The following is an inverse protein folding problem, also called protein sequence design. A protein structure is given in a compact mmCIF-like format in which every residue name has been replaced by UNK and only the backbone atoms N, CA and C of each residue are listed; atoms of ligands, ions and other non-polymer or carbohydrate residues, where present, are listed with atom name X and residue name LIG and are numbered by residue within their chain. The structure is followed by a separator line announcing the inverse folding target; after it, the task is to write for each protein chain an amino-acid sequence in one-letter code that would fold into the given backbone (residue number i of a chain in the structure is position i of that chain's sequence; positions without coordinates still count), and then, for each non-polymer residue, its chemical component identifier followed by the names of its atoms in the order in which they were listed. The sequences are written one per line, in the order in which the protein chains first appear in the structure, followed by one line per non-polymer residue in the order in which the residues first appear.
data_IF_364941539414
#
_entry.id   IF_364941539414
#
_cell.length_a   1.000
_cell.length_b   1.000
_cell.length_c   1.000
_cell.angle_alpha   90.00
_cell.angle_beta   90.00
_cell.angle_gamma   90.00
#
_symmetry.space_group_name_H-M   'P 1'
#
loop_
_entity.id
_entity.type
_entity.pdbx_description
1 polymer ?
#
# COMPACT_ATOMS: atom_id res chain seq x y z
N UNK A 1 -27.67 -3.40 13.66
CA UNK A 1 -26.23 -4.13 12.93
C UNK A 1 -25.15 -3.28 13.73
N UNK A 2 -24.16 -4.31 12.73
CA UNK A 2 -22.60 -3.91 13.53
C UNK A 2 -22.44 -3.12 12.88
N UNK A 3 -21.56 -2.20 13.48
CA UNK A 3 -20.63 -0.72 12.74
C UNK A 3 -19.44 -1.42 12.41
N UNK A 4 -18.64 -1.41 11.16
CA UNK A 4 -17.63 -1.93 10.71
C UNK A 4 -16.74 -0.62 10.66
N UNK A 5 -16.58 -0.07 11.93
CA UNK A 5 -15.64 0.66 12.22
C UNK A 5 -13.96 0.34 12.21
N UNK A 6 -13.02 0.61 11.43
CA UNK A 6 -11.59 0.37 11.10
C UNK A 6 -10.87 0.79 12.58
N UNK A 7 -10.02 -0.14 12.89
CA UNK A 7 -9.00 0.29 14.34
C UNK A 7 -7.82 -0.03 14.22
N UNK A 8 -6.86 0.87 13.92
CA UNK A 8 -5.36 -0.16 14.07
C UNK A 8 -4.95 -0.43 15.14
N UNK A 9 -4.63 -2.06 15.27
CA UNK A 9 -3.97 -2.88 16.56
C UNK A 9 -2.29 -2.96 15.99
N UNK A 10 -1.62 -4.21 16.62
CA UNK A 10 -0.22 -4.19 16.48
C UNK A 10 0.90 -3.33 16.70
N UNK A 11 0.81 -2.58 17.54
CA UNK A 11 1.97 -1.56 17.58
C UNK A 11 3.19 -2.12 18.21
N UNK A 12 3.36 -3.25 17.74
CA UNK A 12 4.66 -4.23 18.78
C UNK A 12 6.33 -4.12 17.72
N UNK A 13 5.56 -3.62 16.63
CA UNK A 13 7.26 -3.08 15.78
C UNK A 13 6.91 -1.25 15.43
N UNK A 14 6.31 -0.88 16.34
CA UNK A 14 6.14 0.64 16.20
C UNK A 14 7.30 1.39 17.45
N UNK A 15 7.98 2.22 16.24
CA UNK A 15 9.26 2.78 16.57
C UNK A 15 9.01 4.13 17.38
N UNK A 16 9.09 4.90 18.32
CA UNK A 16 9.11 6.15 18.85
C UNK A 16 9.78 6.90 17.35
N UNK A 17 9.12 8.00 16.87
CA UNK A 17 9.73 9.21 15.65
C UNK A 17 10.95 9.77 16.44
N UNK A 18 11.81 9.92 15.77
CA UNK A 18 12.92 10.56 15.65
C UNK A 18 13.30 11.68 16.58
N UNK A 19 13.92 11.76 17.73
CA UNK A 19 13.69 13.47 18.58
C UNK A 19 15.32 14.20 17.44
N UNK A 20 14.39 15.46 17.82
CA UNK A 20 15.75 16.65 17.59
C UNK A 20 16.10 16.65 16.01
N UNK A 21 16.59 17.00 15.46
CA UNK A 21 16.84 17.33 13.94
C UNK A 21 16.73 15.79 13.24
N UNK A 22 17.00 14.86 13.91
CA UNK A 22 16.56 13.29 13.01
C UNK A 22 15.63 13.10 11.81
N UNK A 23 15.45 12.48 10.78
CA UNK A 23 14.22 12.34 10.25
C UNK A 23 14.11 11.10 9.98
N UNK A 24 14.76 9.95 10.74
CA UNK A 24 14.70 8.75 10.41
C UNK A 24 15.05 7.79 11.91
N UNK A 25 14.55 6.91 11.83
CA UNK A 25 14.84 5.48 12.71
C UNK A 25 15.85 4.70 11.85
N UNK A 26 16.68 4.31 12.05
CA UNK A 26 17.37 3.14 11.66
C UNK A 26 17.27 1.72 12.22
N UNK A 27 16.66 0.88 11.89
CA UNK A 27 16.24 -0.16 12.80
C UNK A 27 16.79 -1.73 11.53
N UNK A 28 16.47 -3.05 12.04
CA UNK A 28 16.98 -4.08 11.81
C UNK A 28 15.17 -3.86 10.24
N UNK A 29 15.27 -4.48 9.27
CA UNK A 29 14.14 -4.69 8.41
C UNK A 29 13.23 -5.73 8.57
N UNK A 30 12.05 -4.84 9.09
CA UNK A 30 11.12 -5.74 10.41
C UNK A 30 9.85 -5.38 9.38
N UNK A 31 8.74 -6.43 9.41
CA UNK A 31 8.01 -6.38 8.49
C UNK A 31 7.18 -7.17 8.34
N UNK A 32 5.76 -6.95 7.62
CA UNK A 32 5.08 -8.17 6.63
C UNK A 32 5.45 -7.92 5.56
N UNK A 33 5.57 -8.93 4.76
CA UNK A 33 6.16 -9.07 3.17
C UNK A 33 4.87 -8.63 2.75
N UNK A 34 5.63 -7.65 1.24
CA UNK A 34 4.63 -7.26 0.45
C UNK A 34 4.04 -5.72 0.83
N UNK A 35 4.42 -5.42 1.98
CA UNK A 35 3.75 -3.96 2.52
C UNK A 35 5.59 -2.76 2.53
N UNK A 36 6.53 -3.49 3.30
CA UNK A 36 7.60 -2.48 3.39
C UNK A 36 7.87 -2.09 1.80
N UNK A 37 8.21 -0.91 2.46
CA UNK A 37 8.40 0.22 1.21
C UNK A 37 10.20 0.16 0.76
N UNK A 38 9.98 0.15 -0.33
CA UNK A 38 11.64 0.06 -1.00
C UNK A 38 12.87 0.33 -0.45
N UNK A 39 12.64 1.88 -0.57
CA UNK A 39 13.66 2.69 0.53
C UNK A 39 14.13 1.93 1.96
N UNK A 40 13.39 1.83 2.73
CA UNK A 40 13.21 0.95 3.90
C UNK A 40 13.79 -0.46 3.92
N UNK A 41 13.90 -1.64 2.88
CA UNK A 41 14.49 -2.54 2.92
C UNK A 41 15.22 -2.43 2.37
N UNK A 42 15.97 -1.55 1.68
CA UNK A 42 17.03 -1.07 0.99
C UNK A 42 18.70 -0.38 1.63
N UNK A 43 17.89 0.07 2.92
CA UNK A 43 18.71 1.36 3.75
C UNK A 43 18.11 1.10 5.40
N UNK A 44 17.20 0.86 5.53
CA UNK A 44 17.04 -0.05 6.77
C UNK A 44 16.39 1.19 7.57
N UNK A 45 15.93 2.66 7.05
CA UNK A 45 15.78 4.00 7.33
C UNK A 45 14.16 3.92 7.78
N UNK A 46 13.67 3.55 8.57
CA UNK A 46 12.09 3.35 9.06
C UNK A 46 11.60 5.10 8.72
N UNK A 47 10.93 5.58 8.11
CA UNK A 47 10.53 7.12 7.92
C UNK A 47 8.53 7.08 8.41
N UNK A 48 8.10 8.42 8.44
CA UNK A 48 6.86 8.31 8.00
C UNK A 48 6.70 8.45 6.31
N UNK A 49 7.54 8.36 5.60
CA UNK A 49 7.02 7.87 4.17
C UNK A 49 7.19 6.69 3.91
N UNK A 50 7.48 5.88 4.79
CA UNK A 50 7.61 4.01 4.81
C UNK A 50 5.83 3.63 5.06
N UNK A 51 5.65 4.67 6.17
CA UNK A 51 4.13 4.27 6.66
C UNK A 51 3.30 4.64 5.22
N UNK A 52 3.82 6.02 4.71
CA UNK A 52 2.22 6.39 3.46
C UNK A 52 2.32 5.26 2.25
N UNK A 53 3.92 4.77 1.98
CA UNK A 53 3.64 3.84 1.00
C UNK A 53 2.98 2.19 1.35
N UNK A 54 3.32 2.19 2.78
CA UNK A 54 2.60 1.21 3.50
C UNK A 54 0.85 0.79 3.23
N UNK A 55 0.78 2.14 3.33
CA UNK A 55 -0.97 2.46 3.69
C UNK A 55 -1.26 2.91 2.11
N UNK A 56 -0.67 2.86 1.34
CA UNK A 56 -0.94 2.91 -0.57
C UNK A 56 -1.40 1.23 -0.69
N UNK A 57 -0.18 0.55 -0.27
CA UNK A 57 -0.36 -0.90 -0.73
C UNK A 57 -1.95 -1.54 0.38
N UNK A 58 -2.00 -1.42 0.78
CA UNK A 58 -3.62 -1.63 1.98
C UNK A 58 -4.68 -0.91 1.10
N UNK A 59 -4.48 0.16 0.49
CA UNK A 59 -5.50 0.47 -0.11
C UNK A 59 -5.42 -0.24 -1.99
N UNK A 60 -4.59 -0.47 -2.29
CA UNK A 60 -4.71 -1.44 -3.37
C UNK A 60 -5.43 -2.41 -2.88
N UNK A 61 -4.69 -3.20 -2.03
CA UNK A 61 -5.41 -4.89 -1.56
C UNK A 61 -6.99 -4.32 -1.17
N UNK A 62 -7.34 -3.70 -0.50
CA UNK A 62 -8.98 -3.49 -0.26
C UNK A 62 -9.58 -2.88 -1.54
N UNK A 63 -9.19 -2.25 -2.77
CA UNK A 63 -9.76 -1.61 -4.08
C UNK A 63 -9.97 -3.45 -4.77
N UNK A 64 -8.44 -4.60 -4.87
CA UNK A 64 -8.59 -5.33 -5.55
C UNK A 64 -9.17 -6.70 -5.35
N UNK A 65 -9.06 -6.51 -3.80
CA UNK A 65 -9.41 -7.82 -2.77
C UNK A 65 -8.47 -8.71 -3.46
N UNK A 66 -7.09 -8.92 -3.46
CA UNK A 66 -6.25 -9.94 -4.14
C UNK A 66 -5.02 -9.34 -3.06
N UNK A 67 -4.45 -10.81 -2.66
CA UNK A 67 -2.97 -10.73 -1.48
C UNK A 67 -2.11 -9.57 -2.20
N UNK A 68 -1.24 -8.75 -1.15
CA UNK A 68 0.16 -8.13 -1.63
C UNK A 68 1.05 -9.29 -2.18
N UNK A 69 1.50 -10.12 -1.73
CA UNK A 69 2.04 -11.12 -2.54
C UNK A 69 1.16 -12.46 -3.26
N UNK A 70 1.33 -12.87 -4.04
CA UNK A 70 0.38 -14.00 -4.84
C UNK A 70 1.52 -14.78 -5.00
N UNK A 71 1.64 -16.06 -4.53
CA UNK A 71 2.88 -16.69 -4.35
C UNK A 71 2.84 -17.66 -5.89
N UNK A 72 1.16 -18.03 -6.01
CA UNK A 72 0.68 -18.79 -7.27
C UNK A 72 1.16 -18.23 -8.68
N UNK A 73 1.43 -16.63 -8.65
CA UNK A 73 2.12 -16.00 -9.88
C UNK A 73 3.28 -15.75 -9.71
N UNK A 74 3.77 -15.52 -11.05
CA UNK A 74 5.63 -15.27 -11.65
C UNK A 74 5.78 -13.96 -11.98
N UNK A 75 6.71 -13.14 -11.82
CA UNK A 75 7.25 -12.29 -12.38
C UNK A 75 6.28 -11.17 -11.73
N UNK A 76 5.61 -9.77 -12.44
CA UNK A 76 5.31 -8.92 -11.69
C UNK A 76 3.74 -8.96 -11.52
N UNK A 77 3.32 -10.38 -11.78
CA UNK A 77 2.01 -10.45 -11.27
C UNK A 77 2.26 -11.08 -9.90
N UNK A 78 3.10 -10.70 -9.31
CA UNK A 78 3.56 -12.00 -7.72
C UNK A 78 3.30 -10.65 -6.75
N UNK A 79 4.00 -9.26 -7.27
CA UNK A 79 3.66 -8.36 -6.52
C UNK A 79 2.65 -7.28 -7.03
N UNK A 80 2.12 -7.20 -5.74
CA UNK A 80 0.54 -6.22 -5.72
C UNK A 80 0.56 -4.72 -6.43
N UNK A 81 1.56 -4.20 -5.83
CA UNK A 81 1.53 -2.69 -6.46
C UNK A 81 2.68 -2.69 -8.01
N UNK A 82 3.90 -3.80 -7.97
CA UNK A 82 4.22 -3.99 -9.72
C UNK A 82 2.90 -4.03 -10.93
N UNK A 83 2.09 -5.36 -9.80
CA UNK A 83 1.06 -5.94 -10.73
C UNK A 83 -0.25 -4.04 -10.84
N UNK A 84 -0.18 -3.45 -10.43
CA UNK A 84 -1.33 -2.24 -10.45
C UNK A 84 -0.58 -1.16 -11.18
N UNK A 85 0.42 -0.76 -10.70
CA UNK A 85 0.48 0.78 -11.05
C UNK A 85 0.30 0.63 -12.76
N UNK A 86 0.28 0.19 -13.63
CA UNK A 86 -0.03 0.38 -15.16
C UNK A 86 -1.36 -0.04 -15.33
N UNK A 87 -2.35 0.32 -14.31
CA UNK A 87 -3.74 0.22 -14.33
C UNK A 87 -3.68 1.61 -13.55
N UNK A 88 -3.24 1.98 -12.98
CA UNK A 88 -3.56 3.29 -12.08
C UNK A 88 -2.97 4.32 -12.67
N UNK A 89 -1.86 4.36 -13.53
CA UNK A 89 -1.71 5.58 -14.31
C UNK A 89 -3.11 5.77 -15.28
N UNK A 90 -3.68 5.00 -15.63
CA UNK A 90 -4.56 5.73 -16.71
C UNK A 90 -6.41 5.37 -15.52
N UNK A 91 -7.08 6.67 -15.68
CA UNK A 91 -8.09 6.32 -14.64
C UNK A 91 -9.08 5.02 -15.00
N UNK A 92 -9.17 5.24 -17.12
CA UNK A 92 -9.89 4.29 -17.56
C UNK A 92 -9.96 2.87 -17.09
N UNK A 93 -8.32 2.24 -16.70
CA UNK A 93 -8.03 0.92 -16.56
C UNK A 93 -8.11 0.57 -14.98
N UNK A 94 -8.64 1.77 -13.97
CA UNK A 94 -8.53 1.51 -12.75
C UNK A 94 -9.79 0.70 -12.52
N UNK A 95 -10.71 1.03 -12.79
CA UNK A 95 -11.36 -0.35 -13.26
C UNK A 95 -11.07 -1.87 -13.41
N UNK A 96 -10.34 -2.20 -14.49
CA UNK A 96 -9.93 -3.85 -15.02
C UNK A 96 -9.37 -4.15 -13.14
N UNK A 97 -8.89 -3.97 -12.20
CA UNK A 97 -8.28 -3.67 -10.98
C UNK A 97 -9.26 -3.80 -9.89
N UNK A 98 -10.50 -3.57 -9.98
CA UNK A 98 -11.40 -3.55 -8.87
C UNK A 98 -11.44 -4.90 -8.64
N UNK A 99 -12.08 -5.75 -7.30
CA UNK A 99 -12.66 -6.75 -6.96
C UNK A 99 -13.54 -6.86 -7.67
N UNK A 100 -13.48 -8.12 -7.90
CA UNK A 100 -14.70 -8.88 -8.91
C UNK A 100 -16.46 -9.36 -8.16
N UNK A 101 -15.55 -9.84 -6.77
CA UNK A 101 -16.67 -9.76 -5.71
C UNK A 101 -18.13 -8.58 -5.42
N UNK A 102 -17.14 -7.70 -5.41
CA UNK A 102 -18.17 -6.48 -5.59
C UNK A 102 -18.99 -6.13 -7.27
N UNK A 103 -18.69 -6.98 -7.90
CA UNK A 103 -20.01 -7.11 -9.12
C UNK A 103 -19.95 -6.04 -9.64
N UNK A 104 -19.27 -5.11 -9.44
CA UNK A 104 -19.28 -3.46 -10.25
C UNK A 104 -20.03 -2.54 -9.32
N UNK A 105 -20.37 -3.22 -7.94
CA UNK A 105 -21.20 -2.09 -7.13
C UNK A 105 -20.63 -1.70 -5.99
N UNK A 106 -19.61 -0.48 -6.61
CA UNK A 106 -19.16 0.58 -5.84
C UNK A 106 -19.27 2.20 -6.52
N UNK A 107 -19.55 3.01 -5.94
CA UNK A 107 -18.96 4.28 -6.41
C UNK A 107 -17.81 4.74 -7.35
N UNK A 108 -17.74 4.69 -8.85
CA UNK A 108 -16.91 4.91 -9.68
C UNK A 108 -15.81 6.19 -9.30
N UNK A 109 -16.43 7.58 -9.18
CA UNK A 109 -15.51 8.08 -8.93
C UNK A 109 -14.26 8.44 -7.69
N UNK A 110 -15.14 7.94 -6.60
CA UNK A 110 -14.45 7.36 -5.07
C UNK A 110 -13.75 6.24 -5.32
N UNK A 111 -13.63 5.27 -6.39
CA UNK A 111 -12.66 4.47 -6.62
C UNK A 111 -11.42 4.67 -7.23
N UNK A 112 -12.17 5.68 -8.32
CA UNK A 112 -10.57 6.21 -9.15
C UNK A 112 -9.88 7.34 -8.20
N UNK A 113 -10.57 8.06 -7.03
CA UNK A 113 -9.97 8.81 -6.29
C UNK A 113 -8.83 8.41 -5.16
N UNK A 114 -9.25 7.25 -4.78
CA UNK A 114 -8.67 5.39 -3.68
C UNK A 114 -7.70 5.46 -4.13
N UNK A 115 -7.99 4.99 -5.43
CA UNK A 115 -6.75 4.26 -6.67
C UNK A 115 -5.55 5.48 -7.27
N UNK A 116 -5.62 6.69 -7.05
CA UNK A 116 -5.11 8.03 -7.12
C UNK A 116 -4.50 8.32 -5.88
N UNK A 117 -5.01 8.01 -4.68
CA UNK A 117 -4.11 8.34 -3.25
C UNK A 117 -3.49 6.65 -3.18
N UNK A 118 -3.84 6.10 -4.07
CA UNK A 118 -3.05 4.60 -3.75
C UNK A 118 -1.55 4.60 -4.53
N UNK A 119 -1.88 5.11 -5.84
CA UNK A 119 -0.81 5.42 -6.86
C UNK A 119 0.34 6.17 -6.20
N UNK A 120 -0.42 7.89 -5.55
CA UNK A 120 0.55 8.60 -5.00
C UNK A 120 1.40 8.31 -3.83
N UNK A 121 0.81 7.54 -2.88
CA UNK A 121 1.26 6.18 -1.97
C UNK A 121 2.73 5.70 -2.59
N UNK A 122 2.27 4.95 -3.30
CA UNK A 122 3.26 3.74 -3.53
C UNK A 122 4.37 3.85 -4.84
N UNK A 123 4.05 5.44 -5.26
CA UNK A 123 5.00 5.90 -6.36
C UNK A 123 6.25 7.54 -5.89
N UNK A 124 5.71 7.72 -4.98
CA UNK A 124 6.69 8.75 -4.10
C UNK A 124 8.06 8.31 -4.00
N UNK A 125 9.07 8.32 -5.22
CA UNK A 125 10.01 8.43 -5.43
C UNK A 125 10.77 9.26 -4.42
N UNK A 126 11.04 9.21 -2.79
CA UNK A 126 11.78 10.02 -2.03
C UNK A 126 12.63 11.08 -2.76
N UNK A 127 12.86 12.11 -3.51
CA UNK A 127 13.84 12.51 -3.51
C UNK A 127 13.71 13.64 -2.35
#
# INVERSE_FOLDING_TARGET
MQEFNAKLSDFGLAKAGPTGDRTHVTTQVMGTQGYAAPEYIATGRLTAKSDVYSFGVVLLELLSGRPTVDKTKVGVEQNLVDWAIPYLVDRRKVFGIMDTKLGGRYPHKEACAAANIALRCSTQKLS
#
